data_IF_957335010146
#
_entry.id   IF_957335010146
#
_cell.length_a   1.000
_cell.length_b   1.000
_cell.length_c   1.000
_cell.angle_alpha   90.00
_cell.angle_beta   90.00
_cell.angle_gamma   90.00
#
_symmetry.space_group_name_H-M   'P 1'
#
loop_
_entity.id
_entity.type
_entity.pdbx_description
1 polymer ?
#
# COMPACT_ATOMS: atom_id res chain seq x y z
N UNK A 1 7.30 14.76 23.16
CA UNK A 1 6.57 16.15 22.30
C UNK A 1 7.15 15.87 20.63
N UNK A 2 8.92 15.92 20.64
CA UNK A 2 9.15 16.37 19.56
C UNK A 2 9.05 15.11 18.53
N UNK A 3 8.98 14.07 18.64
CA UNK A 3 8.91 12.68 18.07
C UNK A 3 7.46 13.00 17.28
N UNK A 4 6.30 13.06 17.93
CA UNK A 4 4.69 13.38 17.22
C UNK A 4 5.28 14.01 16.22
N UNK A 5 5.54 15.24 16.72
CA UNK A 5 5.54 16.75 16.01
C UNK A 5 6.51 16.38 14.47
N UNK A 6 7.76 15.67 14.63
CA UNK A 6 8.07 15.36 13.34
C UNK A 6 7.88 13.95 12.58
N UNK A 7 6.63 12.86 13.34
CA UNK A 7 6.16 11.97 12.29
C UNK A 7 4.95 12.77 11.44
N UNK A 8 4.37 13.74 12.65
CA UNK A 8 3.48 14.39 11.62
C UNK A 8 3.81 15.24 10.07
N UNK A 9 5.34 15.90 10.44
CA UNK A 9 5.66 16.83 9.39
C UNK A 9 6.27 15.31 8.22
N UNK A 10 6.81 14.41 8.63
CA UNK A 10 6.97 13.49 7.37
C UNK A 10 5.98 13.22 6.94
N UNK A 11 4.99 12.65 7.82
CA UNK A 11 3.49 12.47 6.78
C UNK A 11 3.01 13.43 5.77
N UNK A 12 2.84 14.40 6.05
CA UNK A 12 2.66 15.69 5.61
C UNK A 12 3.16 16.07 4.18
N UNK A 13 4.74 16.02 4.83
CA UNK A 13 5.77 16.30 3.79
C UNK A 13 5.77 14.64 2.44
N UNK A 14 5.64 13.79 3.09
CA UNK A 14 5.49 12.43 2.24
C UNK A 14 4.25 12.60 1.04
N UNK A 15 2.91 13.17 1.64
CA UNK A 15 1.95 13.20 0.78
C UNK A 15 1.71 13.92 -0.73
N UNK A 16 3.12 14.87 -0.75
CA UNK A 16 3.58 15.47 -1.77
C UNK A 16 2.57 16.93 -2.37
N UNK A 17 1.75 16.72 -0.92
CA UNK A 17 0.50 18.28 -1.31
C UNK A 17 0.57 19.54 -0.14
N UNK A 18 2.20 19.39 0.59
CA UNK A 18 2.48 20.19 1.40
C UNK A 18 3.62 20.32 1.16
N UNK A 19 4.21 22.08 1.12
CA UNK A 19 5.63 22.06 1.41
C UNK A 19 5.89 22.81 3.22
N UNK A 20 6.49 22.51 3.46
CA UNK A 20 7.01 22.36 5.15
C UNK A 20 7.45 24.13 5.42
N UNK A 21 6.86 24.81 5.97
CA UNK A 21 7.82 25.84 6.31
C UNK A 21 8.12 25.76 7.89
N UNK A 22 9.71 26.15 7.93
CA UNK A 22 10.16 25.80 9.16
C UNK A 22 9.36 26.65 10.49
N UNK A 23 8.99 25.67 11.65
CA UNK A 23 8.33 26.30 12.58
C UNK A 23 9.04 26.78 13.73
N UNK A 24 8.21 27.44 14.41
CA UNK A 24 9.09 28.48 15.70
C UNK A 24 8.76 27.18 16.64
N UNK A 25 9.94 26.86 17.91
CA UNK A 25 9.75 26.09 19.04
C UNK A 25 8.68 26.57 20.14
N UNK A 26 8.12 26.00 20.98
CA UNK A 26 7.13 26.24 22.41
C UNK A 26 5.72 26.91 21.35
N UNK A 27 5.41 27.10 20.28
CA UNK A 27 3.73 26.91 19.88
C UNK A 27 2.72 26.11 20.40
N UNK A 28 1.35 26.39 20.86
CA UNK A 28 0.70 25.21 21.55
C UNK A 28 -0.13 25.70 21.09
N UNK A 29 -1.44 24.41 20.87
CA UNK A 29 -2.82 24.97 20.76
C UNK A 29 -3.63 25.87 21.32
N UNK A 30 -3.10 26.51 22.63
CA UNK A 30 -3.86 27.05 23.34
C UNK A 30 -4.03 28.55 23.18
N UNK A 31 -3.31 29.14 22.09
CA UNK A 31 -3.62 30.29 21.73
C UNK A 31 -3.82 30.50 20.24
N UNK A 32 -4.89 31.53 19.54
CA UNK A 32 -4.36 31.58 18.13
C UNK A 32 -3.07 32.11 17.73
N UNK A 33 -2.28 32.01 16.83
CA UNK A 33 -1.57 32.70 15.72
C UNK A 33 -1.60 33.86 15.68
N UNK A 34 -0.37 35.19 15.95
CA UNK A 34 -0.55 36.08 14.32
C UNK A 34 -0.21 36.15 13.52
N UNK A 35 -1.58 36.06 12.89
CA UNK A 35 -1.47 35.88 11.25
C UNK A 35 -0.43 36.34 10.47
N UNK A 36 -0.71 38.15 10.75
CA UNK A 36 0.34 38.53 10.06
C UNK A 36 2.01 37.94 9.85
N UNK A 37 2.51 37.37 10.74
CA UNK A 37 3.63 36.87 11.27
C UNK A 37 3.74 35.70 10.24
N UNK A 38 2.92 34.69 9.94
CA UNK A 38 2.81 33.89 9.52
C UNK A 38 2.59 34.12 7.87
N UNK A 39 1.86 34.79 7.64
CA UNK A 39 1.82 35.22 6.17
C UNK A 39 2.75 35.78 5.35
N UNK A 40 3.80 36.78 6.22
CA UNK A 40 5.10 36.96 6.08
C UNK A 40 5.78 36.23 5.54
N UNK A 41 5.83 34.70 6.49
CA UNK A 41 6.54 33.52 6.34
C UNK A 41 5.96 32.71 5.27
N UNK A 42 5.03 33.35 4.21
CA UNK A 42 3.97 32.43 3.48
C UNK A 42 3.45 31.01 3.59
N UNK A 43 3.21 31.12 4.98
CA UNK A 43 2.29 30.06 5.25
C UNK A 43 0.73 30.39 5.07
N UNK A 44 0.20 29.03 4.41
CA UNK A 44 -1.30 29.00 4.40
C UNK A 44 -2.42 28.38 5.49
N UNK A 45 -1.43 27.50 6.21
CA UNK A 45 -1.94 27.10 7.64
C UNK A 45 -1.02 27.08 8.51
N UNK A 46 -1.41 26.80 9.86
CA UNK A 46 -0.90 26.14 10.86
C UNK A 46 -1.13 25.28 11.67
N UNK A 47 -0.17 24.03 12.27
CA UNK A 47 -0.86 23.37 12.84
C UNK A 47 0.14 23.90 14.26
N UNK A 48 -0.33 23.26 15.32
CA UNK A 48 0.05 23.61 16.45
C UNK A 48 -0.55 22.74 17.66
N UNK A 49 0.29 22.14 18.40
CA UNK A 49 -0.22 20.99 19.62
C UNK A 49 0.58 21.22 20.92
N UNK A 50 0.04 20.34 22.04
CA UNK A 50 0.69 19.77 22.75
C UNK A 50 0.71 18.61 23.17
N UNK A 51 1.92 17.82 24.40
CA UNK A 51 1.80 16.50 24.70
C UNK A 51 2.09 16.65 26.08
N UNK A 52 1.06 16.07 27.29
CA UNK A 52 0.87 16.00 28.65
C UNK A 52 0.90 14.55 29.03
N UNK A 53 2.08 14.43 29.97
CA UNK A 53 1.99 13.18 31.17
C UNK A 53 0.79 13.13 31.80
N UNK A 54 -0.32 12.54 31.64
CA UNK A 54 -1.15 12.15 32.51
C UNK A 54 -1.06 11.23 33.92
N UNK A 55 -1.77 11.64 34.59
CA UNK A 55 -1.20 10.81 36.26
C UNK A 55 -1.14 9.39 36.22
N UNK A 56 -2.41 9.02 34.80
CA UNK A 56 -2.52 7.37 34.46
C UNK A 56 -1.51 6.86 33.76
N UNK A 57 -0.60 8.05 33.40
CA UNK A 57 0.84 6.74 32.66
C UNK A 57 0.47 7.46 30.93
N UNK A 58 -0.80 7.72 30.55
CA UNK A 58 -1.27 7.80 29.49
C UNK A 58 -0.36 9.20 29.19
N UNK A 59 -0.92 9.68 27.95
CA UNK A 59 -0.44 11.16 27.25
C UNK A 59 -1.96 11.52 26.59
N UNK A 60 -2.00 12.61 27.08
CA UNK A 60 -2.91 13.64 26.52
C UNK A 60 -2.38 14.53 25.34
N UNK A 61 -2.93 14.12 24.15
CA UNK A 61 -1.66 14.76 22.75
C UNK A 61 -3.15 15.60 22.42
N UNK A 62 -3.31 16.59 21.99
CA UNK A 62 -3.98 17.87 21.65
C UNK A 62 -3.05 18.73 19.88
N UNK A 63 -3.77 19.05 19.34
CA UNK A 63 -3.56 19.65 18.46
C UNK A 63 -4.80 20.56 17.57
N UNK A 64 -4.17 21.83 17.40
CA UNK A 64 -5.25 22.90 16.60
C UNK A 64 -4.55 23.26 15.10
N UNK A 65 -5.69 23.49 14.13
CA UNK A 65 -5.21 24.17 12.61
C UNK A 65 -5.67 25.40 12.68
N UNK A 66 -5.12 26.25 11.90
CA UNK A 66 -5.78 27.31 11.34
C UNK A 66 -5.33 28.00 9.97
N UNK A 67 -6.63 28.19 9.33
CA UNK A 67 -6.24 28.98 8.26
C UNK A 67 -5.67 30.03 7.82
N UNK A 68 -3.90 29.97 7.70
CA UNK A 68 -3.47 31.84 8.40
C UNK A 68 -3.92 32.47 7.13
N UNK A 69 -4.48 32.28 5.73
CA UNK A 69 -4.63 33.15 4.35
C UNK A 69 -6.06 34.00 4.98
N UNK A 70 -7.24 33.24 5.35
CA UNK A 70 -8.26 33.62 5.72
C UNK A 70 -8.50 34.15 6.97
N UNK A 71 -7.15 33.80 8.27
CA UNK A 71 -7.46 34.28 9.61
C UNK A 71 -8.12 33.48 10.50
N UNK A 72 -8.79 32.02 10.23
CA UNK A 72 -9.86 31.47 10.44
C UNK A 72 -9.13 30.26 11.62
N UNK A 73 -9.97 30.08 12.74
CA UNK A 73 -9.68 28.86 13.23
C UNK A 73 -10.43 27.77 12.77
N UNK A 74 -9.53 26.39 12.41
CA UNK A 74 -10.44 24.96 12.04
C UNK A 74 -10.74 24.26 12.79
N UNK A 75 -10.73 24.08 13.68
CA UNK A 75 -10.53 23.24 15.58
C UNK A 75 -9.65 22.69 15.57
N UNK A 76 -9.36 21.77 16.28
CA UNK A 76 -8.92 20.71 16.79
C UNK A 76 -9.26 19.36 17.42
N UNK A 77 -8.72 18.79 17.79
CA UNK A 77 -8.73 17.22 18.45
C UNK A 77 -7.80 17.31 19.86
N UNK A 78 -8.40 16.53 20.77
CA UNK A 78 -7.66 15.43 22.09
C UNK A 78 -7.90 14.42 22.11
N UNK A 79 -6.42 13.80 22.13
CA UNK A 79 -7.01 12.22 22.24
C UNK A 79 -6.11 11.50 23.65
N UNK A 80 -6.35 11.01 24.19
CA UNK A 80 -5.43 10.05 25.49
C UNK A 80 -5.24 9.05 24.91
N UNK A 81 -3.72 8.71 24.83
CA UNK A 81 -3.42 7.13 23.99
C UNK A 81 -2.04 7.00 25.31
N UNK A 82 -1.87 5.58 25.15
CA UNK A 82 -1.14 5.16 25.57
C UNK A 82 0.19 5.05 25.14
N UNK A 83 1.24 5.60 25.80
CA UNK A 83 2.71 5.39 25.27
C UNK A 83 3.16 4.51 23.87
N UNK A 84 2.60 3.73 23.80
CA UNK A 84 2.54 3.06 22.58
C UNK A 84 2.17 3.31 21.63
N UNK A 85 0.94 3.62 21.97
CA UNK A 85 0.01 3.83 20.64
C UNK A 85 0.57 5.53 20.14
N UNK A 86 1.25 6.40 20.36
CA UNK A 86 1.73 7.68 20.81
C UNK A 86 1.67 8.09 18.70
N UNK A 87 2.56 6.74 18.05
CA UNK A 87 2.65 6.84 16.89
C UNK A 87 1.22 7.14 16.17
N UNK A 88 0.74 5.97 15.99
CA UNK A 88 -0.62 6.22 15.67
C UNK A 88 -1.70 7.19 16.10
N UNK A 89 -1.37 7.91 17.05
CA UNK A 89 -2.13 9.37 17.28
C UNK A 89 -1.15 10.29 16.63
N UNK A 90 -0.08 9.92 16.12
CA UNK A 90 1.00 11.19 15.56
C UNK A 90 -0.02 11.41 13.75
N UNK A 91 -0.03 9.98 13.70
CA UNK A 91 -0.46 9.76 12.04
C UNK A 91 -2.06 10.17 11.64
N UNK A 92 -2.56 9.87 13.07
CA UNK A 92 -4.17 10.25 13.02
C UNK A 92 -4.11 11.61 13.31
N UNK A 93 -3.33 12.35 13.42
CA UNK A 93 -3.28 13.91 13.58
C UNK A 93 -2.55 14.27 12.06
N UNK A 94 -2.02 13.66 11.44
CA UNK A 94 -1.10 13.89 10.33
C UNK A 94 -2.63 13.81 9.58
N UNK A 95 -3.78 12.58 9.39
CA UNK A 95 -4.99 12.65 8.50
C UNK A 95 -5.87 13.74 8.72
N UNK A 96 -6.10 13.81 9.65
CA UNK A 96 -7.04 15.10 9.89
C UNK A 96 -6.43 16.46 10.06
N UNK A 97 -5.36 16.71 9.45
CA UNK A 97 -4.78 18.10 8.96
C UNK A 97 -4.98 17.67 7.58
N UNK A 98 -4.48 16.83 7.12
CA UNK A 98 -4.64 15.97 5.61
C UNK A 98 -5.77 16.14 5.05
N UNK A 99 -7.07 15.80 5.96
CA UNK A 99 -8.33 15.57 5.34
C UNK A 99 -9.03 17.14 5.57
N UNK A 100 -8.79 18.10 6.62
CA UNK A 100 -9.09 19.49 6.97
C UNK A 100 -8.78 20.64 5.45
N UNK A 101 -7.43 20.13 4.91
CA UNK A 101 -6.87 20.95 3.92
C UNK A 101 -7.28 20.44 2.81
N UNK A 102 -7.12 19.29 1.96
CA UNK A 102 -7.60 18.81 1.12
C UNK A 102 -8.97 18.43 0.65
N UNK A 103 -9.79 18.15 1.94
CA UNK A 103 -10.71 17.58 1.35
C UNK A 103 -11.00 16.10 1.56
N UNK A 104 -9.72 15.53 1.45
CA UNK A 104 -9.75 13.77 1.37
C UNK A 104 -9.35 13.28 2.59
N UNK A 105 -9.87 12.05 2.80
CA UNK A 105 -9.46 11.43 3.67
C UNK A 105 -7.59 10.81 3.66
N UNK A 106 -7.22 10.92 4.62
CA UNK A 106 -5.24 10.97 4.93
C UNK A 106 -5.18 9.27 5.10
N UNK A 107 -4.06 8.20 4.59
CA UNK A 107 -3.56 7.61 4.51
C UNK A 107 -2.64 6.88 5.71
N UNK A 108 -2.11 8.05 6.33
CA UNK A 108 -1.08 7.96 7.53
C UNK A 108 -0.92 6.68 8.75
N UNK A 109 -2.04 6.86 9.02
CA UNK A 109 -2.85 6.14 10.11
C UNK A 109 -3.19 4.29 9.35
N UNK A 110 -3.14 4.16 7.94
CA UNK A 110 -3.14 2.67 7.89
C UNK A 110 -2.04 2.25 7.87
N UNK A 111 -1.77 0.57 7.38
CA UNK A 111 -0.40 -0.19 7.98
C UNK A 111 -0.01 -0.93 6.13
N UNK A 112 1.52 -1.13 6.43
CA UNK A 112 1.90 -1.91 5.31
C UNK A 112 2.27 -3.38 5.76
N UNK A 113 1.61 -4.05 4.55
CA UNK A 113 2.48 -5.72 4.96
C UNK A 113 3.41 -6.03 3.71
N UNK A 114 4.72 -6.24 4.24
CA UNK A 114 5.82 -6.38 3.35
C UNK A 114 6.38 -7.65 3.65
N UNK A 115 7.36 -8.48 3.15
CA UNK A 115 8.54 -9.39 3.64
C UNK A 115 9.76 -8.74 3.60
N UNK A 116 10.67 -9.37 4.64
CA UNK A 116 11.73 -9.43 4.99
C UNK A 116 12.27 -10.73 4.56
N UNK A 117 14.16 -10.39 3.85
CA UNK A 117 14.42 -11.81 3.85
C UNK A 117 15.94 -11.51 4.82
N UNK A 118 16.33 -12.19 5.69
CA UNK A 118 17.40 -12.07 6.33
C UNK A 118 18.33 -13.34 6.73
N UNK A 119 19.21 -13.67 5.86
CA UNK A 119 19.33 -14.77 5.87
C UNK A 119 19.07 -15.83 5.61
N UNK A 120 19.24 -16.86 5.73
CA UNK A 120 17.83 -18.42 5.19
C UNK A 120 16.14 -17.78 6.35
N UNK A 121 16.55 -16.50 6.41
CA UNK A 121 14.61 -16.47 7.19
C UNK A 121 13.94 -15.36 6.98
N UNK A 122 12.86 -15.95 6.16
CA UNK A 122 11.98 -15.13 5.80
C UNK A 122 10.71 -14.35 6.60
N UNK A 123 10.43 -13.45 7.16
CA UNK A 123 9.44 -12.61 7.66
C UNK A 123 8.41 -12.10 7.04
N UNK A 124 6.81 -12.27 7.52
CA UNK A 124 5.73 -11.67 6.89
C UNK A 124 5.74 -10.36 8.04
N UNK A 125 5.65 -9.01 7.64
CA UNK A 125 5.45 -8.04 8.89
C UNK A 125 4.25 -6.54 8.28
N UNK A 126 4.12 -5.99 9.33
CA UNK A 126 2.52 -5.47 9.38
C UNK A 126 3.49 -4.30 9.96
N UNK A 127 3.54 -3.26 9.11
CA UNK A 127 3.95 -1.68 9.68
C UNK A 127 2.77 -0.42 9.63
N UNK A 128 3.24 0.53 10.35
CA UNK A 128 2.66 2.03 9.87
C UNK A 128 2.89 2.07 8.69
N UNK A 129 2.46 3.30 7.77
CA UNK A 129 2.19 3.56 6.69
C UNK A 129 4.16 4.00 6.38
N UNK A 130 4.30 4.40 7.20
CA UNK A 130 5.69 5.42 6.93
C UNK A 130 7.02 3.87 7.17
N UNK A 131 6.17 2.51 7.53
CA UNK A 131 7.40 1.66 7.56
C UNK A 131 7.94 1.34 8.58
N UNK A 132 7.43 1.99 9.79
CA UNK A 132 8.17 1.50 11.20
C UNK A 132 7.14 1.06 12.14
N UNK A 133 7.76 0.33 13.27
CA UNK A 133 6.49 -0.03 14.25
C UNK A 133 5.98 -1.31 13.76
N UNK A 134 6.97 -1.80 12.88
CA UNK A 134 6.69 -3.34 12.10
C UNK A 134 6.84 -4.72 13.58
N UNK A 135 5.63 -5.23 13.10
CA UNK A 135 5.15 -6.46 14.23
C UNK A 135 5.06 -8.07 12.95
N UNK A 136 5.70 -9.01 13.81
CA UNK A 136 6.22 -10.20 12.72
C UNK A 136 4.47 -10.93 13.00
N UNK A 137 4.50 -10.80 12.06
CA UNK A 137 2.98 -11.96 11.36
C UNK A 137 3.21 -13.41 11.28
N UNK A 138 4.38 -13.68 10.59
CA UNK A 138 4.88 -15.15 10.65
C UNK A 138 6.48 -14.80 10.20
N UNK A 139 7.16 -15.83 10.48
CA UNK A 139 8.58 -15.66 10.16
C UNK A 139 8.53 -17.20 10.05
N UNK A 140 9.44 -17.83 8.89
CA UNK A 140 9.60 -18.79 8.26
C UNK A 140 10.55 -19.05 7.60
N UNK A 141 11.60 -20.43 7.26
CA UNK A 141 12.91 -20.34 6.86
C UNK A 141 12.55 -20.84 5.03
N UNK A 142 10.84 -20.84 4.88
CA UNK A 142 11.20 -21.15 3.45
C UNK A 142 10.10 -19.83 3.20
N UNK A 143 10.04 -19.07 1.75
CA UNK A 143 9.71 -18.22 0.88
C UNK A 143 8.40 -17.71 1.23
N UNK A 144 8.15 -16.78 1.46
CA UNK A 144 6.62 -15.75 2.01
C UNK A 144 6.61 -15.24 0.39
N UNK A 145 5.02 -14.87 0.24
CA UNK A 145 5.35 -14.20 -1.14
C UNK A 145 3.52 -13.47 -1.48
N UNK A 146 3.77 -12.33 -1.92
CA UNK A 146 2.33 -12.19 -2.12
C UNK A 146 1.15 -12.04 -1.33
N UNK A 147 1.92 -11.08 -0.52
CA UNK A 147 0.87 -10.69 0.32
C UNK A 147 -0.47 -9.89 0.10
N UNK A 148 -1.57 -10.02 0.38
CA UNK A 148 -2.74 -9.57 -0.03
C UNK A 148 -3.90 -9.44 1.15
N UNK A 149 -4.12 -7.69 1.44
CA UNK A 149 -4.88 -7.55 2.19
C UNK A 149 -6.40 -7.92 2.11
N UNK A 150 -7.39 -8.41 3.12
CA UNK A 150 -9.04 -8.62 3.02
C UNK A 150 -9.10 -7.09 2.69
N UNK A 151 -10.13 -6.68 2.18
CA UNK A 151 -10.80 -5.10 2.52
C UNK A 151 -10.86 -4.38 3.45
N UNK A 152 -11.50 -5.06 4.59
CA UNK A 152 -11.34 -5.03 5.66
C UNK A 152 -10.32 -5.05 7.14
N UNK A 153 -9.42 -4.93 6.02
CA UNK A 153 -7.98 -4.74 6.75
C UNK A 153 -7.51 -6.02 7.90
N UNK A 154 -8.77 -6.81 8.30
CA UNK A 154 -8.52 -7.81 9.68
C UNK A 154 -7.71 -9.01 8.93
N UNK A 155 -7.71 -9.35 7.60
CA UNK A 155 -7.06 -10.71 7.18
C UNK A 155 -5.74 -10.37 6.36
N UNK A 156 -4.87 -10.92 6.48
CA UNK A 156 -3.97 -11.27 4.76
C UNK A 156 -3.97 -12.67 4.64
N UNK A 157 -4.17 -12.83 2.93
CA UNK A 157 -3.51 -13.54 2.44
C UNK A 157 -2.14 -13.31 1.99
N UNK A 158 -1.57 -14.84 1.51
CA UNK A 158 -0.23 -15.15 1.40
C UNK A 158 0.05 -16.11 0.65
N UNK A 159 1.65 -16.53 0.16
CA UNK A 159 1.84 -17.42 -0.15
C UNK A 159 2.88 -17.96 0.28
N UNK A 160 2.46 -19.16 1.29
CA UNK A 160 3.79 -19.62 2.02
C UNK A 160 4.46 -21.21 1.23
N UNK A 161 5.76 -21.21 1.43
CA UNK A 161 6.54 -22.53 0.51
C UNK A 161 6.82 -23.18 1.55
N UNK A 162 6.32 -23.58 3.26
CA UNK A 162 6.65 -23.66 4.31
C UNK A 162 6.50 -25.72 3.82
N UNK A 163 5.24 -26.25 3.34
CA UNK A 163 5.52 -27.30 3.25
C UNK A 163 6.07 -27.92 1.62
N UNK A 164 6.94 -27.02 1.51
CA UNK A 164 7.92 -27.17 -0.09
C UNK A 164 7.22 -27.23 -0.99
N UNK A 165 5.75 -26.29 -0.89
CA UNK A 165 5.17 -25.77 -2.16
C UNK A 165 4.60 -24.87 -2.34
N UNK A 166 4.12 -24.00 -3.49
CA UNK A 166 3.49 -22.68 -2.78
C UNK A 166 1.65 -23.44 -2.72
N UNK A 167 1.44 -22.85 -1.78
CA UNK A 167 0.13 -22.91 -0.85
C UNK A 167 -0.57 -21.71 -0.60
N UNK A 168 -1.52 -20.92 -0.85
CA UNK A 168 -1.99 -19.81 0.09
C UNK A 168 -2.93 -19.93 0.74
N UNK A 169 -2.30 -19.26 1.48
CA UNK A 169 -2.75 -19.16 3.74
C UNK A 169 -3.48 -17.83 3.49
N UNK A 170 -4.63 -18.18 4.57
CA UNK A 170 -5.25 -16.85 5.54
C UNK A 170 -4.90 -17.14 6.80
N UNK A 171 -4.25 -15.68 7.11
CA UNK A 171 -4.29 -15.22 8.40
C UNK A 171 -4.99 -13.81 9.08
N UNK A 172 -5.59 -14.40 10.31
CA UNK A 172 -5.92 -13.36 10.93
C UNK A 172 -5.41 -12.71 11.92
N UNK A 173 -5.38 -11.49 11.55
CA UNK A 173 -3.86 -10.51 12.25
C UNK A 173 -4.37 -10.18 13.52
N UNK A 174 -5.90 -10.70 14.03
CA UNK A 174 -6.28 -10.23 15.47
C UNK A 174 -5.54 -11.23 16.64
N UNK A 175 -6.00 -12.64 15.78
CA UNK A 175 -5.75 -13.70 16.54
C UNK A 175 -4.38 -14.39 16.10
N UNK A 176 -4.02 -13.67 15.23
CA UNK A 176 -2.85 -14.98 14.48
C UNK A 176 -2.87 -16.48 13.94
N UNK A 177 -4.61 -16.70 13.72
CA UNK A 177 -4.86 -17.79 13.19
C UNK A 177 -4.45 -18.12 11.72
N UNK A 178 -3.87 -19.28 11.48
CA UNK A 178 -4.03 -19.27 10.07
C UNK A 178 -4.55 -20.13 9.67
N UNK A 179 -4.90 -20.95 8.15
CA UNK A 179 -5.56 -21.79 7.22
C UNK A 179 -5.37 -21.57 6.05
N UNK A 180 -5.09 -23.38 5.43
CA UNK A 180 -4.44 -23.30 4.22
C UNK A 180 -6.03 -23.03 3.22
N UNK A 181 -5.70 -21.46 2.83
CA UNK A 181 -7.10 -21.12 2.21
C UNK A 181 -6.75 -22.04 0.54
N UNK A 182 -5.96 -22.07 0.12
CA UNK A 182 -5.84 -22.97 -1.49
C UNK A 182 -3.90 -23.57 -1.31
N UNK A 183 -4.48 -25.46 -0.94
CA UNK A 183 -3.73 -26.15 -1.07
C UNK A 183 -4.14 -27.83 -2.34
N UNK A 184 -4.30 -26.68 -3.60
CA UNK A 184 -4.63 -27.73 -4.65
C UNK A 184 -3.58 -28.41 -5.08
N UNK A 185 -3.76 -29.42 -5.89
CA UNK A 185 -2.48 -30.00 -6.92
C UNK A 185 -1.49 -29.10 -7.68
N UNK A 186 -0.39 -29.18 -7.63
CA UNK A 186 0.45 -28.22 -8.24
C UNK A 186 0.68 -26.90 -7.69
N UNK A 187 1.11 -25.63 -8.25
CA UNK A 187 1.02 -24.70 -7.41
C UNK A 187 -0.33 -23.42 -6.93
N UNK A 188 0.14 -22.83 -6.00
CA UNK A 188 -1.26 -22.19 -5.42
C UNK A 188 -0.48 -20.59 -5.36
N UNK A 189 -0.99 -19.71 -6.13
CA UNK A 189 -0.46 -18.42 -6.29
C UNK A 189 -1.16 -17.32 -6.17
N UNK A 190 -0.66 -15.93 -6.20
CA UNK A 190 -1.14 -14.86 -6.81
C UNK A 190 -2.29 -14.14 -6.10
N UNK A 191 -2.63 -14.57 -4.72
CA UNK A 191 -3.83 -14.35 -4.18
C UNK A 191 -4.72 -12.87 -4.15
N UNK A 192 -5.86 -12.46 -4.89
CA UNK A 192 -5.95 -11.52 -4.69
C UNK A 192 -7.92 -11.44 -4.10
N UNK A 193 -8.03 -10.57 -3.03
CA UNK A 193 -9.48 -10.42 -3.01
C UNK A 193 -10.42 -9.20 -3.74
N UNK A 194 -11.76 -10.25 -4.16
CA UNK A 194 -12.66 -9.14 -4.60
C UNK A 194 -13.08 -8.08 -3.40
N UNK A 195 -13.62 -7.28 -3.83
CA UNK A 195 -13.77 -5.73 -3.21
C UNK A 195 -15.00 -6.01 -2.24
N UNK A 196 -16.09 -7.08 -2.22
CA UNK A 196 -16.90 -7.43 -0.93
C UNK A 196 -15.72 -8.64 -0.03
N UNK A 197 -15.14 -8.90 -0.20
CA UNK A 197 -14.39 -10.33 0.57
C UNK A 197 -14.42 -10.86 0.74
N UNK A 198 -15.64 -11.76 -0.16
CA UNK A 198 -16.39 -12.84 -0.26
C UNK A 198 -15.79 -14.07 -1.31
N UNK A 199 -14.59 -13.49 -2.11
CA UNK A 199 -14.01 -14.73 -3.33
C UNK A 199 -12.41 -14.05 -2.83
N UNK A 200 -12.06 -14.65 -3.62
CA UNK A 200 -10.25 -14.47 -4.72
C UNK A 200 -10.34 -15.10 -5.46
N UNK A 201 -9.51 -14.16 -6.40
CA UNK A 201 -9.04 -14.54 -7.43
C UNK A 201 -7.47 -14.96 -7.36
N UNK A 202 -7.14 -16.31 -7.83
CA UNK A 202 -5.71 -16.65 -7.69
C UNK A 202 -5.57 -16.98 -9.02
N UNK A 203 -4.19 -17.84 -9.03
CA UNK A 203 -2.83 -18.56 -10.04
C UNK A 203 -3.86 -19.96 -9.23
N UNK A 204 -4.06 -21.28 -10.42
CA UNK A 204 -3.41 -22.74 -9.78
C UNK A 204 -3.05 -23.25 -10.97
N UNK A 205 -2.25 -24.38 -10.83
CA UNK A 205 -1.72 -24.89 -11.98
C UNK A 205 -2.23 -26.61 -11.61
N UNK A 206 -3.01 -26.37 -11.03
CA UNK A 206 -3.67 -28.02 -11.04
C UNK A 206 -4.34 -28.95 -11.70
N UNK A 207 -4.62 -28.03 -13.15
CA UNK A 207 -4.43 -28.57 -14.37
C UNK A 207 -3.90 -28.53 -15.49
N UNK A 208 -2.62 -28.66 -15.37
CA UNK A 208 -1.54 -28.42 -15.98
C UNK A 208 -0.97 -26.83 -16.11
N UNK A 209 -1.30 -26.06 -16.73
CA UNK A 209 -0.42 -24.65 -16.96
C UNK A 209 -1.04 -23.67 -15.73
N UNK A 210 -0.12 -22.98 -15.80
CA UNK A 210 -0.42 -21.63 -14.59
C UNK A 210 -2.17 -20.85 -15.08
N UNK A 211 -3.34 -20.94 -14.64
CA UNK A 211 -4.28 -20.18 -15.06
C UNK A 211 -5.58 -19.42 -14.04
N UNK A 212 -6.01 -18.67 -14.14
CA UNK A 212 -6.88 -17.74 -12.87
C UNK A 212 -8.23 -18.82 -12.63
N UNK A 213 -8.36 -18.69 -11.25
CA UNK A 213 -9.47 -19.50 -10.70
C UNK A 213 -10.10 -18.41 -9.70
N UNK A 214 -11.46 -18.24 -9.63
CA UNK A 214 -12.65 -17.87 -8.53
C UNK A 214 -12.57 -18.96 -7.47
N UNK A 215 -12.17 -18.49 -6.58
CA UNK A 215 -12.42 -19.46 -4.93
C UNK A 215 -13.43 -18.30 -3.97
N UNK A 216 -14.15 -19.46 -3.27
CA UNK A 216 -14.93 -18.81 -1.91
C UNK A 216 -13.62 -18.35 -1.37
N UNK A 217 -13.77 -17.63 0.12
CA UNK A 217 -13.12 -17.27 1.10
C UNK A 217 -13.24 -18.86 1.90
N UNK A 218 -14.26 -19.83 1.84
CA UNK A 218 -14.18 -21.21 2.59
C UNK A 218 -13.00 -22.07 1.80
N UNK A 219 -12.30 -21.11 0.67
CA UNK A 219 -11.48 -22.45 -0.18
C UNK A 219 -11.87 -23.32 -1.39
N UNK A 220 -13.86 -23.15 -1.38
CA UNK A 220 -13.82 -24.01 -2.70
C UNK A 220 -13.79 -23.01 -3.79
N UNK A 221 -13.44 -23.93 -4.98
CA UNK A 221 -13.97 -23.77 -6.50
C UNK A 221 -14.80 -23.19 -7.01
N UNK A 222 -15.16 -21.51 -7.17
CA UNK A 222 -16.65 -21.21 -7.92
C UNK A 222 -16.20 -21.19 -9.23
N UNK A 223 -14.79 -21.19 -10.14
CA UNK A 223 -14.95 -21.06 -11.24
C UNK A 223 -13.40 -20.61 -11.63
N UNK A 224 -12.86 -21.42 -12.81
CA UNK A 224 -12.05 -21.54 -13.71
C UNK A 224 -12.34 -19.89 -14.72
N UNK A 225 -11.42 -19.54 -14.52
CA UNK A 225 -11.94 -17.95 -14.94
C UNK A 225 -11.03 -18.00 -16.14
N UNK A 226 -10.15 -18.97 -16.85
CA UNK A 226 -8.76 -18.61 -18.23
C UNK A 226 -8.66 -19.78 -18.49
N UNK A 227 -8.84 -20.28 -19.88
CA UNK A 227 -8.74 -21.10 -20.27
C UNK A 227 -7.80 -21.13 -21.42
N UNK A 228 -6.68 -20.62 -21.60
CA UNK A 228 -5.52 -20.38 -22.36
C UNK A 228 -4.42 -21.49 -22.26
N UNK A 229 -3.82 -21.46 -23.57
CA UNK A 229 -2.17 -22.46 -23.05
C UNK A 229 -1.33 -21.51 -22.89
N UNK A 230 -1.56 -20.39 -22.34
CA UNK A 230 -0.73 -19.50 -21.61
C UNK A 230 -0.37 -19.52 -20.23
N UNK A 231 0.32 -18.34 -19.69
CA UNK A 231 0.45 -18.54 -18.51
C UNK A 231 0.22 -17.17 -18.07
N UNK A 232 -1.07 -17.43 -16.99
CA UNK A 232 -1.90 -16.53 -16.63
C UNK A 232 -1.97 -16.48 -15.39
N UNK A 233 -1.61 -15.00 -14.82
CA UNK A 233 -1.27 -15.06 -13.30
C UNK A 233 -1.24 -13.79 -12.96
N UNK A 234 -1.09 -13.65 -11.72
CA UNK A 234 -1.21 -12.28 -10.80
C UNK A 234 -2.75 -11.17 -11.18
N UNK A 235 -3.73 -12.40 -10.64
CA UNK A 235 -5.25 -11.20 -11.12
C UNK A 235 -5.39 -10.62 -9.85
N UNK A 236 -6.20 -8.99 -10.15
CA UNK A 236 -6.25 -8.29 -9.16
C UNK A 236 -7.58 -7.73 -10.08
N UNK A 237 -8.55 -7.56 -9.09
CA UNK A 237 -10.18 -6.70 -9.16
C UNK A 237 -9.90 -5.51 -9.67
N UNK A 238 -10.96 -4.86 -10.69
CA UNK A 238 -10.94 -3.60 -10.28
C UNK A 238 -11.85 -3.43 -8.87
N UNK A 239 -12.31 -2.24 -8.77
CA UNK A 239 -13.36 -1.96 -7.21
C UNK A 239 -14.30 -2.32 -7.22
N UNK A 240 -15.44 -2.28 -8.80
CA UNK A 240 -16.60 -2.95 -9.10
C UNK A 240 -16.82 -4.33 -8.72
N UNK A 241 -15.74 -4.88 -8.41
CA UNK A 241 -16.01 -6.16 -8.80
C UNK A 241 -16.55 -6.97 -10.37
N UNK A 242 -16.34 -6.31 -10.98
CA UNK A 242 -16.56 -6.97 -12.24
C UNK A 242 -15.83 -7.64 -13.15
N UNK A 243 -14.59 -6.78 -13.00
CA UNK A 243 -13.37 -6.89 -13.97
C UNK A 243 -12.44 -7.68 -13.26
N UNK A 244 -11.54 -8.41 -13.98
CA UNK A 244 -10.14 -8.67 -13.61
C UNK A 244 -9.16 -8.58 -14.56
N UNK A 245 -7.66 -7.47 -13.77
CA UNK A 245 -6.79 -7.49 -14.48
C UNK A 245 -5.37 -8.65 -14.13
N UNK A 246 -5.06 -9.20 -14.96
CA UNK A 246 -4.17 -9.86 -15.10
C UNK A 246 -3.03 -9.57 -15.72
N UNK A 247 -1.85 -10.56 -15.54
CA UNK A 247 -0.88 -10.82 -16.38
C UNK A 247 -1.07 -12.27 -17.12
N UNK A 248 -0.61 -12.26 -18.94
CA UNK A 248 -0.78 -13.01 -19.46
C UNK A 248 0.30 -13.18 -20.75
N UNK A 249 0.76 -14.27 -20.87
CA UNK A 249 2.23 -14.52 -22.01
C UNK A 249 1.33 -14.19 -23.66
N UNK A 250 0.32 -15.01 -23.13
CA UNK A 250 -0.79 -15.63 -24.74
C UNK A 250 -0.63 -14.60 -26.30
N UNK A 251 -0.21 -13.22 -26.09
CA UNK A 251 0.49 -12.34 -27.02
C UNK A 251 1.88 -12.82 -27.12
N UNK A 252 2.74 -13.52 -27.16
CA UNK A 252 4.48 -13.93 -27.25
C UNK A 252 5.20 -13.15 -25.63
N UNK A 253 4.98 -12.57 -25.22
CA UNK A 253 5.48 -11.97 -23.56
C UNK A 253 4.52 -11.41 -22.71
N UNK A 254 4.80 -11.26 -21.81
CA UNK A 254 4.27 -10.91 -20.53
C UNK A 254 3.13 -9.51 -20.72
N UNK A 255 1.90 -9.12 -20.79
CA UNK A 255 1.18 -8.23 -20.69
C UNK A 255 0.33 -7.75 -19.78
N UNK A 256 -0.50 -6.61 -19.64
CA UNK A 256 -1.68 -6.86 -18.80
C UNK A 256 -2.93 -7.01 -19.89
N UNK A 257 -3.60 -7.49 -19.78
CA UNK A 257 -4.89 -8.44 -19.85
C UNK A 257 -6.29 -7.88 -19.02
N UNK A 258 -7.33 -7.05 -19.34
CA UNK A 258 -8.44 -7.89 -18.71
C UNK A 258 -9.54 -8.61 -19.08
N UNK A 259 -10.49 -9.02 -18.20
CA UNK A 259 -11.49 -9.64 -18.47
C UNK A 259 -12.56 -9.76 -17.72
N UNK A 260 -14.17 -9.78 -18.25
CA UNK A 260 -14.97 -9.80 -17.08
C UNK A 260 -14.81 -10.92 -15.84
N UNK A 261 -15.10 -10.60 -14.63
CA UNK A 261 -15.58 -11.98 -13.64
C UNK A 261 -16.55 -12.81 -13.78
N UNK A 262 -17.17 -12.54 -14.45
CA UNK A 262 -18.59 -13.50 -15.52
C UNK A 262 -18.51 -14.14 -16.07
N UNK A 263 -17.30 -13.95 -16.95
CA UNK A 263 -16.98 -14.79 -18.22
C UNK A 263 -16.71 -14.43 -19.19
N UNK A 264 -16.05 -14.57 -20.35
CA UNK A 264 -15.67 -13.84 -21.31
C UNK A 264 -14.46 -13.94 -21.92
N UNK A 265 -13.99 -13.06 -23.01
CA UNK A 265 -12.67 -12.97 -23.59
C UNK A 265 -12.05 -11.71 -23.03
N UNK A 266 -10.47 -12.12 -23.15
CA UNK A 266 -9.83 -11.34 -22.34
C UNK A 266 -9.28 -9.82 -23.19
N UNK A 267 -9.05 -8.66 -23.31
CA UNK A 267 -8.98 -7.53 -23.69
C UNK A 267 -7.27 -7.26 -23.29
N UNK A 268 -6.62 -6.69 -24.31
CA UNK A 268 -5.04 -6.97 -23.39
C UNK A 268 -4.90 -4.86 -23.58
N UNK A 269 -4.58 -4.92 -22.57
CA UNK A 269 -4.60 -3.33 -21.74
C UNK A 269 -3.28 -2.41 -22.14
N UNK A 270 -2.27 -3.31 -22.09
CA UNK A 270 -0.74 -2.44 -22.14
C UNK A 270 -0.02 -2.60 -23.41
N UNK A 271 0.33 -1.64 -24.05
CA UNK A 271 0.90 -1.99 -25.49
C UNK A 271 2.36 -1.47 -25.94
N UNK A 272 2.73 -0.17 -24.70
CA UNK A 272 3.70 0.12 -24.73
C UNK A 272 4.98 -0.83 -24.19
N UNK A 273 6.24 -1.08 -24.24
CA UNK A 273 7.09 -1.94 -24.12
C UNK A 273 6.56 -3.79 -24.21
N UNK A 274 7.65 -4.64 -24.07
CA UNK A 274 7.34 -5.81 -24.78
C UNK A 274 7.42 -6.91 -23.49
N UNK A 275 6.62 -6.00 -22.15
CA UNK A 275 7.10 -6.78 -20.74
C UNK A 275 6.59 -6.30 -20.09
N UNK A 276 5.20 -6.00 -19.71
CA UNK A 276 4.80 -5.52 -18.41
C UNK A 276 4.08 -6.57 -17.78
N UNK A 277 4.20 -6.16 -16.21
CA UNK A 277 3.66 -7.35 -15.28
C UNK A 277 3.43 -6.43 -13.71
N UNK A 278 3.43 -6.87 -12.49
CA UNK A 278 2.21 -6.80 -11.51
C UNK A 278 1.67 -4.97 -11.50
N UNK A 279 0.10 -5.89 -12.18
CA UNK A 279 -0.89 -4.91 -12.19
C UNK A 279 -1.56 -4.59 -10.59
N UNK A 280 -1.47 -3.02 -10.15
CA UNK A 280 -2.42 -2.99 -9.15
C UNK A 280 -2.95 -1.58 -9.66
N UNK A 281 -4.54 -1.72 -9.41
CA UNK A 281 -5.39 -0.57 -9.61
C UNK A 281 -5.53 0.14 -8.67
N UNK A 282 -5.86 1.74 -8.75
CA UNK A 282 -6.24 2.69 -7.61
C UNK A 282 -7.93 2.19 -7.04
N UNK A 283 -8.43 2.70 -6.01
CA UNK A 283 -9.25 2.51 -5.51
C UNK A 283 -10.37 3.24 -6.35
N UNK A 284 -10.54 4.17 -7.04
CA UNK A 284 -11.36 4.73 -8.03
C UNK A 284 -11.78 3.90 -9.43
N UNK A 285 -10.43 3.10 -9.63
CA UNK A 285 -10.39 2.14 -10.77
C UNK A 285 -10.24 2.87 -11.97
N UNK A 286 -9.44 3.71 -11.76
CA UNK A 286 -9.29 4.91 -12.88
C UNK A 286 -7.63 4.82 -13.14
N UNK A 287 -6.56 4.58 -12.25
CA UNK A 287 -5.46 4.20 -12.94
C UNK A 287 -4.89 2.89 -12.35
N UNK A 288 -4.09 2.33 -13.46
CA UNK A 288 -3.29 0.82 -13.45
C UNK A 288 -1.70 1.64 -13.49
N UNK A 289 -0.89 0.98 -12.33
CA UNK A 289 0.13 1.05 -11.62
C UNK A 289 0.49 -0.54 -12.09
N UNK A 290 1.56 -0.39 -12.86
CA UNK A 290 2.56 -1.81 -13.35
C UNK A 290 4.08 -1.42 -13.58
N UNK A 291 4.91 -2.25 -13.35
CA UNK A 291 6.26 -2.44 -13.99
C UNK A 291 6.32 -3.12 -14.90
N UNK A 292 7.59 -1.98 -16.18
CA UNK A 292 7.61 -2.59 -17.40
C UNK A 292 9.38 -2.85 -17.56
N UNK A 293 9.41 -3.55 -18.05
CA UNK A 293 10.90 -4.15 -18.18
C UNK A 293 11.56 -3.04 -19.54
N UNK A 294 12.72 -2.85 -18.85
CA UNK A 294 13.52 -1.43 -19.84
C UNK A 294 15.22 -2.31 -20.42
N UNK A 295 15.00 -3.67 -20.12
CA UNK A 295 16.15 -4.57 -20.18
C UNK A 295 16.60 -5.22 -18.98
N UNK A 296 17.47 -6.62 -19.67
CA UNK A 296 17.64 -7.48 -18.75
C UNK A 296 16.88 -7.78 -17.51
N UNK A 297 17.37 -7.60 -16.26
CA UNK A 297 16.69 -7.94 -15.02
C UNK A 297 16.19 -6.40 -14.75
N UNK A 298 16.04 -5.28 -15.23
CA UNK A 298 15.74 -4.25 -15.09
C UNK A 298 14.19 -3.51 -14.98
N UNK A 299 13.42 -2.91 -14.33
CA UNK A 299 12.31 -2.66 -14.26
C UNK A 299 12.07 -1.23 -13.71
N UNK A 300 11.10 -0.64 -14.46
CA UNK A 300 10.50 0.74 -14.27
C UNK A 300 8.93 0.78 -13.87
N UNK A 301 8.61 1.41 -12.32
CA UNK A 301 7.27 1.76 -12.62
C UNK A 301 6.47 2.51 -13.27
N UNK A 302 5.37 2.36 -13.74
CA UNK A 302 4.50 2.93 -14.53
C UNK A 302 3.09 3.15 -13.91
N UNK A 303 2.71 3.98 -14.43
CA UNK A 303 0.74 4.64 -14.30
C UNK A 303 0.29 4.76 -15.67
N UNK A 304 -0.80 4.48 -15.90
CA UNK A 304 -1.39 4.06 -17.21
C UNK A 304 -3.02 4.45 -16.37
N UNK A 305 -3.55 6.23 -17.05
CA UNK A 305 -4.73 5.97 -17.18
C UNK A 305 -5.16 5.84 -17.88
N UNK A 306 -6.49 4.95 -17.51
CA UNK A 306 -7.44 3.66 -18.08
C UNK A 306 -8.36 4.59 -19.25
N UNK A 307 -8.55 5.40 -18.87
CA UNK A 307 -9.34 6.53 -19.88
C UNK A 307 -8.84 6.57 -21.36
N UNK A 308 -7.77 7.53 -20.91
CA UNK A 308 -6.78 8.06 -22.19
C UNK A 308 -5.46 7.11 -23.11
N UNK A 309 -5.65 5.83 -21.82
CA UNK A 309 -4.48 5.06 -22.05
C UNK A 309 -2.91 5.72 -22.13
N UNK A 310 -2.94 6.94 -21.60
CA UNK A 310 -1.54 7.45 -21.88
C UNK A 310 -0.85 6.66 -20.55
N UNK A 311 0.51 7.00 -20.55
CA UNK A 311 1.20 6.20 -20.03
C UNK A 311 2.31 6.74 -19.39
N UNK A 312 3.16 6.90 -18.27
CA UNK A 312 4.28 7.69 -17.84
C UNK A 312 5.09 7.02 -17.28
N UNK A 313 6.20 6.84 -16.95
CA UNK A 313 7.42 6.19 -16.27
C UNK A 313 7.09 7.18 -14.89
N UNK A 314 7.47 6.66 -13.59
CA UNK A 314 7.28 7.77 -12.63
C UNK A 314 8.44 7.81 -11.48
N UNK A 315 8.87 6.64 -11.51
CA UNK A 315 10.59 6.12 -11.02
C UNK A 315 12.12 6.49 -11.38
N UNK A 316 12.63 6.59 -10.73
CA UNK A 316 13.86 7.49 -10.89
C UNK A 316 15.07 5.63 -10.68
N UNK A 317 14.14 4.86 -10.36
CA UNK A 317 15.06 3.94 -9.84
C UNK A 317 14.52 2.74 -11.26
N UNK A 318 15.55 1.00 -11.32
CA UNK A 318 15.66 0.37 -12.14
C UNK A 318 15.37 -1.08 -11.99
N UNK A 319 15.07 -1.35 -10.55
CA UNK A 319 14.51 -2.50 -10.01
C UNK A 319 13.39 -2.75 -9.18
N UNK A 320 12.26 -2.12 -9.96
CA UNK A 320 11.12 -1.29 -9.39
C UNK A 320 9.98 -3.21 -9.21
N UNK A 321 9.49 -3.09 -8.59
CA UNK A 321 8.40 -4.41 -8.25
C UNK A 321 7.15 -3.92 -7.28
N UNK A 322 6.92 -4.71 -7.62
CA UNK A 322 5.25 -4.78 -6.33
C UNK A 322 4.67 -3.50 -6.14
N UNK A 323 4.01 -2.57 -7.32
CA UNK A 323 3.34 -1.58 -7.16
C UNK A 323 2.25 -1.58 -6.45
N UNK A 324 1.57 -0.70 -4.98
CA UNK A 324 0.43 -0.56 -4.66
C UNK A 324 -0.09 0.09 -4.42
N UNK A 325 -1.42 0.21 -4.74
CA UNK A 325 -2.27 2.01 -4.34
C UNK A 325 -1.98 1.91 -2.65
N UNK A 326 -2.02 3.06 -1.91
CA UNK A 326 -3.13 3.89 -1.03
C UNK A 326 -4.03 4.06 -0.75
N UNK A 327 -5.05 3.19 -0.18
CA UNK A 327 -6.64 3.22 -0.21
C UNK A 327 -7.12 4.55 -1.23
N UNK A 328 -6.66 5.81 -0.49
CA UNK A 328 -7.27 7.24 -1.00
C UNK A 328 -6.59 7.57 -2.78
N UNK A 329 -5.72 6.19 -3.14
CA UNK A 329 -5.57 6.30 -4.42
C UNK A 329 -4.32 7.76 -4.76
N UNK A 330 -3.75 8.05 -3.95
CA UNK A 330 -3.08 9.00 -4.48
C UNK A 330 -1.73 9.32 -4.10
N UNK A 331 -1.02 7.58 -3.41
CA UNK A 331 0.15 7.28 -3.57
C UNK A 331 -0.05 5.99 -3.77
N UNK A 332 1.33 5.51 -4.38
CA UNK A 332 1.96 3.89 -4.40
C UNK A 332 3.10 3.76 -3.93
N UNK A 333 3.26 2.53 -3.09
CA UNK A 333 4.60 1.79 -2.47
C UNK A 333 4.61 1.26 -3.40
N UNK A 334 6.05 1.03 -3.13
CA UNK A 334 6.90 0.05 -4.26
C UNK A 334 7.98 -0.53 -3.19
N UNK A 335 8.88 -2.07 -4.35
CA UNK A 335 10.17 -2.13 -3.64
C UNK A 335 10.90 -1.57 -4.79
N UNK A 336 11.76 -1.34 -4.74
CA UNK A 336 13.04 -1.26 -5.70
C UNK A 336 14.53 -1.39 -4.84
N UNK A 337 15.58 -1.14 -5.62
CA UNK A 337 16.41 -1.65 -5.11
C UNK A 337 17.39 0.18 -5.50
N UNK A 338 17.75 0.49 -3.99
CA UNK A 338 19.01 1.63 -3.64
C UNK A 338 20.02 1.30 -3.15
N UNK A 339 21.10 2.02 -3.60
CA UNK A 339 22.35 2.30 -2.68
C UNK A 339 22.48 0.63 -2.37
N UNK A 340 22.70 -0.54 -3.47
CA UNK A 340 22.65 -1.95 -2.75
C UNK A 340 21.80 -2.36 -2.36
N UNK A 341 20.88 -1.56 -1.85
CA UNK A 341 19.88 -2.38 -0.71
C UNK A 341 18.15 -2.56 -1.01
N UNK A 342 17.86 -3.76 -0.93
CA UNK A 342 16.05 -3.45 -0.98
C UNK A 342 15.29 -2.91 -0.78
N UNK A 343 14.87 -1.76 -0.56
CA UNK A 343 13.72 -0.85 0.20
C UNK A 343 12.63 -0.76 -0.23
N UNK A 344 11.95 0.11 0.65
CA UNK A 344 10.15 0.27 0.09
C UNK A 344 10.62 1.92 -0.44
N UNK A 345 9.77 2.44 -1.25
CA UNK A 345 9.85 3.99 -1.81
C UNK A 345 8.30 3.74 -2.05
N UNK A 346 7.74 4.91 -1.13
CA UNK A 346 6.45 5.98 -1.95
C UNK A 346 6.80 6.72 -2.76
N UNK A 347 5.11 6.93 -3.85
CA UNK A 347 5.50 8.36 -4.31
C UNK A 347 4.41 8.62 -5.09
N UNK A 348 4.15 9.74 -5.24
CA UNK A 348 2.93 10.51 -5.76
C UNK A 348 3.13 9.83 -7.19
N UNK A 349 1.86 10.10 -7.62
CA UNK A 349 1.22 9.14 -9.08
C UNK A 349 1.85 10.25 -10.08
N UNK A 350 2.42 11.08 -10.03
CA UNK A 350 2.84 12.14 -11.33
C UNK A 350 5.09 11.93 -10.80
N UNK A 351 5.31 10.77 -9.85
CA UNK A 351 6.38 10.60 -9.48
C UNK A 351 7.32 11.93 -8.91
N UNK A 352 6.73 13.01 -8.84
CA UNK A 352 7.36 14.22 -8.45
C UNK A 352 7.82 14.73 -6.90
N UNK A 353 7.37 13.54 -5.59
CA UNK A 353 7.15 13.26 -4.85
C UNK A 353 7.61 12.24 -3.91
N UNK A 354 8.60 11.84 -4.01
CA UNK A 354 9.18 10.30 -3.34
C UNK A 354 9.84 10.30 -1.83
N UNK A 355 9.62 9.07 -1.24
CA UNK A 355 10.29 9.07 -0.48
C UNK A 355 10.34 7.52 -0.03
N UNK A 356 11.84 7.26 0.66
CA UNK A 356 12.42 5.79 0.72
C UNK A 356 11.85 6.12 2.42
N UNK A 357 11.03 4.54 2.96
CA UNK A 357 10.64 4.05 3.84
C UNK A 357 12.01 3.88 4.98
N UNK A 358 11.50 3.89 6.29
CA UNK A 358 12.52 3.37 7.45
C UNK A 358 12.67 2.38 7.46
N UNK A 359 14.12 1.23 6.82
CA UNK A 359 14.07 -0.09 7.51
C UNK A 359 15.15 -0.31 7.87
N UNK A 360 15.71 -0.74 8.77
CA UNK A 360 16.76 -1.00 9.67
C UNK A 360 17.01 -2.46 9.26
N UNK A 361 15.95 -3.30 7.79
CA UNK A 361 16.30 -4.81 7.90
C UNK A 361 17.13 -5.11 6.60
N UNK A 362 17.39 -5.94 6.73
CA UNK A 362 18.31 -6.44 5.55
C UNK A 362 17.63 -6.09 4.00
N UNK A 363 16.73 -6.99 3.57
CA UNK A 363 16.11 -7.04 2.10
C UNK A 363 14.47 -6.69 2.25
N UNK A 364 14.13 -5.91 1.90
CA UNK A 364 12.21 -5.77 1.58
C UNK A 364 11.40 -5.63 0.84
N UNK A 365 10.72 -6.66 1.02
CA UNK A 365 10.07 -6.68 -0.56
C UNK A 365 8.65 -7.21 -0.78
N UNK A 366 8.03 -6.73 -1.60
CA UNK A 366 6.43 -7.32 -2.08
C UNK A 366 5.59 -6.44 -0.58
N UNK A 367 5.84 -5.44 -0.85
CA UNK A 367 4.68 -4.28 -0.15
C UNK A 367 3.28 -4.66 -0.89
N UNK A 368 2.43 -4.34 0.45
CA UNK A 368 0.89 -4.18 0.48
C UNK A 368 0.24 -3.30 0.89
N UNK A 369 -0.57 -2.08 0.42
CA UNK A 369 -1.09 -1.17 1.38
C UNK A 369 -2.44 -1.40 1.86
N UNK A 370 -2.62 -1.93 3.22
CA UNK A 370 -3.57 -2.22 3.56
C UNK A 370 -5.00 -0.94 3.47
N UNK A 371 -5.91 -1.37 3.81
CA UNK A 371 -7.39 -0.46 3.35
C UNK A 371 -7.36 0.76 4.41
N UNK A 372 -8.57 1.71 4.35
CA UNK A 372 -8.84 2.28 5.83
C UNK A 372 -8.93 1.72 6.60
N UNK A 373 -8.63 1.76 8.33
CA UNK A 373 -9.46 1.41 9.61
C UNK A 373 -10.94 1.58 9.76
#
# INVERSE_FOLDING_TARGET
>A
PQKISQIIRADLERSGQFTLVPGLAGLSEAGAPHYPDWRARQADAMAAGSVTRLADGRFDVRFKLWDIVKGQDLGGESQAVAPDDARLAAHRIADAIYQKLTGERGVFATRLAYITKAGPRYTLRIADADGEGGQVALASPEPIISPAWSPDGRALAYVSFESRKAVVWEQDLSTGRRRMLANFRGSNSAPAYSPNGQQLALTLSREGGSQLFLISRSGEVVRRLTQSSAIDTEPVFAPDGNTIYFVSDRGGAPQIYRMPVGGGSAERVTFSGGYNISPALSPDGRTLAYVTRIGGNSFKLCVMDLASCTVNQISDTTEDESPSFAPNGKLIVFATRSEGKDVLMTTTLDGKVKAKLVSTLADVREPAWGPFG
#
